data_IF_462580303376
#
_entry.id   IF_462580303376
#
_cell.length_a   1.000
_cell.length_b   1.000
_cell.length_c   1.000
_cell.angle_alpha   90.00
_cell.angle_beta   90.00
_cell.angle_gamma   90.00
#
_symmetry.space_group_name_H-M   'P 1'
#
loop_
_entity.id
_entity.type
_entity.pdbx_description
1 polymer ?
#
# COMPACT_ATOMS: atom_id res chain seq x y z
N UNK A 1 8.99 21.94 18.91
CA UNK A 1 8.51 22.05 17.29
C UNK A 1 9.42 20.97 16.15
N UNK A 2 10.27 20.51 16.18
CA UNK A 2 11.06 19.12 15.65
C UNK A 2 10.22 17.78 15.92
N UNK A 3 9.52 17.37 16.13
CA UNK A 3 8.67 16.18 16.84
C UNK A 3 6.98 16.04 16.18
N UNK A 4 6.81 16.89 15.82
CA UNK A 4 5.84 16.65 15.39
C UNK A 4 5.66 16.86 13.71
N UNK A 5 6.82 17.53 12.81
CA UNK A 5 7.05 16.98 11.42
C UNK A 5 7.19 16.23 11.81
N UNK A 6 8.15 15.38 12.36
CA UNK A 6 8.22 13.90 12.50
C UNK A 6 6.91 13.09 12.64
N UNK A 7 6.46 13.08 12.83
CA UNK A 7 4.71 12.20 12.69
C UNK A 7 4.02 12.55 11.49
N UNK A 8 4.31 13.99 11.16
CA UNK A 8 3.51 14.17 9.49
C UNK A 8 4.07 13.50 8.65
N UNK A 9 5.30 13.24 8.47
CA UNK A 9 6.38 12.30 7.55
C UNK A 9 6.25 11.21 7.59
N UNK A 10 6.00 10.56 8.78
CA UNK A 10 5.65 8.80 9.02
C UNK A 10 4.17 8.98 8.22
N UNK A 11 3.12 9.84 8.63
CA UNK A 11 2.10 10.29 8.32
C UNK A 11 1.98 9.69 6.75
N UNK A 12 2.53 10.32 6.26
CA UNK A 12 2.27 10.90 4.84
C UNK A 12 3.20 9.37 3.90
N UNK A 13 4.45 8.59 4.24
CA UNK A 13 4.89 7.62 3.99
C UNK A 13 3.84 6.95 4.10
N UNK A 14 3.59 6.82 5.27
CA UNK A 14 2.06 4.69 5.30
C UNK A 14 1.26 5.47 3.87
N UNK A 15 0.76 6.75 4.42
CA UNK A 15 -0.76 7.02 3.10
C UNK A 15 0.11 6.55 1.92
N UNK A 16 1.02 7.00 1.17
CA UNK A 16 1.91 6.93 0.24
C UNK A 16 1.97 5.24 -0.14
N UNK A 17 2.26 4.52 0.80
CA UNK A 17 2.72 3.05 0.28
C UNK A 17 1.09 2.53 0.78
N UNK A 18 0.29 3.05 1.19
CA UNK A 18 -1.11 2.63 1.06
C UNK A 18 -1.71 2.61 -0.08
N UNK A 19 -1.73 3.60 -0.36
CA UNK A 19 -2.13 4.17 -1.94
C UNK A 19 -1.43 3.94 -3.10
N UNK A 20 -0.09 3.13 -2.76
CA UNK A 20 0.26 2.53 -4.01
C UNK A 20 0.25 0.97 -4.15
N UNK A 21 -0.32 0.66 -2.79
CA UNK A 21 -0.52 -0.57 -2.77
C UNK A 21 -1.83 -0.87 -2.81
N UNK A 22 -2.89 0.04 -2.54
CA UNK A 22 -3.94 0.04 -3.05
C UNK A 22 -3.86 0.03 -4.84
N UNK A 23 -3.73 1.30 -5.51
CA UNK A 23 -3.11 1.19 -7.18
C UNK A 23 -2.82 -0.65 -7.77
N UNK A 24 -1.70 -0.65 -6.87
CA UNK A 24 -1.32 -1.98 -7.28
C UNK A 24 -2.91 -3.07 -7.47
N UNK A 25 -3.13 -3.34 -6.34
CA UNK A 25 -4.32 -4.03 -5.91
C UNK A 25 -5.09 -3.95 -7.18
N UNK A 26 -5.68 -2.91 -7.94
CA UNK A 26 -6.86 -2.17 -8.65
C UNK A 26 -6.14 -2.68 -10.15
N UNK A 27 -4.70 -2.40 -10.14
CA UNK A 27 -4.27 -2.88 -11.31
C UNK A 27 -4.29 -4.26 -12.11
N UNK A 28 -3.66 -4.88 -10.52
CA UNK A 28 -4.08 -6.73 -10.95
C UNK A 28 -5.26 -6.90 -11.08
N UNK A 29 -6.38 -6.19 -10.43
CA UNK A 29 -7.69 -6.82 -10.74
C UNK A 29 -7.70 -6.40 -12.50
N UNK A 30 -7.95 -4.93 -12.58
CA UNK A 30 -8.15 -4.55 -14.37
C UNK A 30 -7.25 -5.58 -15.24
N UNK A 31 -5.70 -5.64 -15.05
CA UNK A 31 -4.89 -6.83 -15.65
C UNK A 31 -5.83 -7.89 -15.61
N UNK A 32 -6.43 -8.74 -14.35
CA UNK A 32 -6.20 -9.98 -14.65
C UNK A 32 -7.85 -10.29 -15.45
N UNK A 33 -8.66 -9.17 -15.21
CA UNK A 33 -10.19 -9.31 -15.83
C UNK A 33 -10.38 -8.66 -16.67
N UNK A 34 -10.17 -7.46 -17.16
CA UNK A 34 -10.72 -6.02 -17.58
C UNK A 34 -9.39 -6.41 -18.89
N UNK A 35 -8.20 -6.32 -19.09
CA UNK A 35 -7.13 -6.16 -19.78
C UNK A 35 -7.30 -7.45 -21.02
N UNK A 36 -7.59 -8.43 -21.41
CA UNK A 36 -7.58 -9.17 -22.11
C UNK A 36 -6.76 -10.29 -22.21
N UNK A 37 -5.80 -9.61 -21.25
CA UNK A 37 -4.29 -10.59 -21.40
C UNK A 37 -4.62 -11.91 -20.63
N UNK A 38 -4.94 -12.08 -19.68
CA UNK A 38 -5.68 -13.72 -19.20
C UNK A 38 -7.12 -13.99 -19.14
N UNK A 39 -7.52 -14.87 -19.94
CA UNK A 39 -8.67 -15.62 -20.02
C UNK A 39 -9.21 -15.42 -18.83
N UNK A 40 -10.63 -15.34 -18.77
CA UNK A 40 -11.87 -15.41 -17.67
C UNK A 40 -12.79 -16.71 -17.73
N UNK A 41 -12.21 -17.91 -17.12
CA UNK A 41 -13.13 -18.64 -17.46
C UNK A 41 -14.53 -18.85 -16.44
N UNK A 42 -14.03 -17.91 -15.25
CA UNK A 42 -15.36 -18.18 -14.20
C UNK A 42 -15.84 -16.92 -14.03
N UNK A 43 -16.56 -15.84 -14.71
CA UNK A 43 -16.60 -14.62 -14.78
C UNK A 43 -16.19 -13.72 -14.47
N UNK A 44 -16.67 -12.40 -13.99
CA UNK A 44 -15.37 -11.56 -13.44
C UNK A 44 -16.10 -11.04 -12.28
N UNK A 45 -15.60 -11.22 -11.00
CA UNK A 45 -16.57 -10.94 -9.63
C UNK A 45 -17.12 -9.19 -9.84
N UNK A 46 -17.62 -9.09 -9.05
CA UNK A 46 -17.77 -7.48 -8.31
C UNK A 46 -16.53 -6.61 -7.92
N UNK A 47 -16.20 -5.14 -8.77
CA UNK A 47 -15.26 -4.80 -7.51
C UNK A 47 -15.30 -4.21 -6.36
N UNK A 48 -16.85 -4.18 -5.79
CA UNK A 48 -17.24 -4.03 -4.21
C UNK A 48 -16.36 -4.85 -3.71
N UNK A 49 -15.99 -6.17 -4.05
CA UNK A 49 -15.33 -7.12 -3.09
C UNK A 49 -14.28 -6.92 -3.03
N UNK A 50 -13.32 -6.68 -4.19
CA UNK A 50 -11.73 -6.40 -3.96
C UNK A 50 -11.76 -5.00 -3.20
N UNK A 51 -12.53 -3.90 -3.01
CA UNK A 51 -12.23 -3.01 -2.45
C UNK A 51 -12.19 -3.22 -0.71
N UNK A 52 -13.42 -4.33 -0.44
CA UNK A 52 -13.53 -4.15 0.99
C UNK A 52 -12.84 -5.48 1.48
N UNK A 53 -11.49 -6.08 0.60
CA UNK A 53 -10.11 -6.17 0.69
C UNK A 53 -9.15 -5.94 0.88
N UNK A 54 -9.53 -4.68 0.38
CA UNK A 54 -8.41 -3.71 0.15
C UNK A 54 -8.12 -3.19 1.89
N UNK A 55 -9.17 -2.99 2.79
CA UNK A 55 -9.06 -2.63 3.91
C UNK A 55 -7.79 -3.84 4.95
N UNK A 56 -8.17 -5.29 4.45
CA UNK A 56 -7.42 -6.41 5.29
C UNK A 56 -5.90 -6.46 4.38
N UNK A 57 -5.88 -5.80 3.62
CA UNK A 57 -4.63 -5.82 2.28
C UNK A 57 -3.93 -4.69 3.24
N UNK A 58 -4.36 -3.67 3.55
CA UNK A 58 -4.31 -2.04 4.29
C UNK A 58 -3.74 -2.84 5.77
N UNK A 59 -4.28 -3.34 6.33
CA UNK A 59 -3.77 -3.95 7.58
C UNK A 59 -2.56 -4.77 7.92
N UNK A 60 -2.30 -5.65 6.57
CA UNK A 60 -1.44 -6.22 6.36
C UNK A 60 -0.21 -5.42 6.13
N UNK A 61 -0.59 -4.83 4.88
CA UNK A 61 0.66 -4.24 4.40
C UNK A 61 1.35 -2.75 5.60
N UNK A 62 0.61 -2.30 6.42
CA UNK A 62 0.68 -1.55 7.27
C UNK A 62 1.78 -1.81 8.14
N UNK A 63 1.30 -3.24 8.88
CA UNK A 63 1.80 -4.10 9.79
C UNK A 63 3.60 -4.20 8.91
N UNK A 64 3.39 -5.01 8.27
CA UNK A 64 4.98 -5.15 7.30
C UNK A 64 5.61 -4.76 7.28
N UNK A 65 5.22 -3.38 6.72
CA UNK A 65 6.05 -2.13 6.67
C UNK A 65 6.53 -1.39 7.92
N UNK A 66 5.91 -1.14 8.51
CA UNK A 66 5.96 -0.85 10.13
C UNK A 66 6.89 -1.53 10.85
N UNK A 67 7.13 -3.48 10.62
CA UNK A 67 8.27 -4.19 11.10
C UNK A 67 9.28 -4.05 10.67
N UNK A 68 9.37 -3.79 9.44
CA UNK A 68 10.50 -3.57 8.69
C UNK A 68 11.35 -2.03 8.76
N UNK A 69 10.67 -1.62 9.43
CA UNK A 69 11.27 -0.05 10.15
C UNK A 69 11.11 1.07 9.03
N UNK A 70 10.91 1.18 7.82
CA UNK A 70 11.01 1.51 6.34
C UNK A 70 10.29 3.14 7.18
N UNK A 71 9.36 3.32 7.78
CA UNK A 71 9.12 4.46 8.65
C UNK A 71 10.16 5.13 9.92
N UNK A 72 11.21 4.42 9.94
CA UNK A 72 11.76 5.08 11.27
C UNK A 72 12.52 6.16 10.21
N UNK A 73 12.78 7.32 10.73
CA UNK A 73 13.57 8.32 10.23
C UNK A 73 15.38 7.47 10.48
N UNK A 74 15.67 8.03 8.96
CA UNK A 74 17.38 7.93 8.86
C UNK A 74 17.90 9.22 9.70
N UNK A 75 18.49 8.01 10.13
CA UNK A 75 19.45 9.16 10.89
C UNK A 75 20.45 9.74 10.31
N UNK A 76 20.90 10.62 10.24
CA UNK A 76 21.83 11.17 9.23
C UNK A 76 23.31 10.58 10.11
N UNK A 77 24.05 9.55 9.54
CA UNK A 77 25.13 8.93 9.94
C UNK A 77 25.94 10.43 9.97
N UNK A 78 26.32 10.43 11.32
CA UNK A 78 27.43 11.37 11.60
C UNK A 78 28.53 11.02 11.55
N UNK A 79 29.47 11.37 9.89
CA UNK A 79 30.40 11.10 8.99
C UNK A 79 31.32 11.87 10.72
N UNK A 80 32.00 11.25 11.60
CA UNK A 80 33.50 11.79 12.42
C UNK A 80 34.37 11.64 11.14
#
# INVERSE_FOLDING_TARGET
MLKQKRQLFELFFVAADLFAVTLAWLFAYWVRFESGIVPVDKGVPSLDNYLTMTLFIWLIWAFVFRKMGLYRPMRGVRRV
#
